data_IF_354964810809
#
_entry.id   IF_354964810809
#
_cell.length_a   1.000
_cell.length_b   1.000
_cell.length_c   1.000
_cell.angle_alpha   90.00
_cell.angle_beta   90.00
_cell.angle_gamma   90.00
#
_symmetry.space_group_name_H-M   'P 1'
#
loop_
_entity.id
_entity.type
_entity.pdbx_description
1 polymer ?
#
# COMPACT_ATOMS: atom_id res chain seq x y z
N UNK A 1 29.38 3.06 -6.60
CA UNK A 1 28.53 2.85 -5.02
C UNK A 1 28.24 1.87 -4.53
N UNK A 2 29.39 1.64 -3.73
CA UNK A 2 29.40 0.43 -2.80
C UNK A 2 28.33 0.78 -1.60
N UNK A 3 27.77 -0.22 -1.50
CA UNK A 3 27.15 -0.12 0.04
C UNK A 3 27.77 -0.56 1.06
N UNK A 4 28.42 0.48 2.23
CA UNK A 4 29.36 -0.02 3.20
C UNK A 4 28.24 -0.07 4.75
N UNK A 5 26.73 0.41 4.37
CA UNK A 5 25.84 0.80 6.11
C UNK A 5 24.74 -0.24 5.42
N UNK A 6 24.36 -0.54 6.42
CA UNK A 6 23.00 -1.54 6.31
C UNK A 6 22.30 -1.49 7.59
N UNK A 7 21.80 -0.62 8.30
CA UNK A 7 21.13 -0.20 9.52
C UNK A 7 19.51 -0.51 9.50
N UNK A 8 19.12 -0.84 10.68
CA UNK A 8 17.86 -1.39 11.18
C UNK A 8 17.09 -0.62 12.22
N UNK A 9 16.50 0.55 12.07
CA UNK A 9 15.89 1.38 13.71
C UNK A 9 14.12 0.53 13.24
N UNK A 10 14.09 0.21 14.65
CA UNK A 10 12.50 -0.94 15.15
C UNK A 10 11.68 0.70 14.86
N UNK A 11 10.46 0.70 14.37
CA UNK A 11 9.49 1.99 13.89
C UNK A 11 7.99 1.27 14.70
N UNK A 12 7.70 2.09 15.38
CA UNK A 12 6.42 1.59 15.99
C UNK A 12 5.20 3.08 16.14
N UNK A 13 4.41 3.07 15.23
CA UNK A 13 3.44 4.27 15.01
C UNK A 13 1.63 3.83 15.55
N UNK A 14 1.27 5.04 16.41
CA UNK A 14 0.37 4.83 16.83
C UNK A 14 -1.16 5.30 16.11
N UNK A 15 -1.92 4.46 15.70
CA UNK A 15 -3.39 5.06 15.30
C UNK A 15 -4.09 6.53 15.92
N UNK A 16 -4.54 7.07 15.28
CA UNK A 16 -5.22 8.34 15.64
C UNK A 16 -6.29 7.76 16.57
N UNK A 17 -6.86 6.77 15.58
CA UNK A 17 -7.98 5.73 16.61
C UNK A 17 -7.60 4.52 17.23
N UNK A 18 -7.63 4.12 18.09
CA UNK A 18 -7.05 3.29 18.96
C UNK A 18 -8.34 1.85 18.77
N UNK A 19 -9.50 2.75 18.36
CA UNK A 19 -10.10 1.60 18.02
C UNK A 19 -10.28 0.81 16.59
N UNK A 20 -9.47 1.45 15.85
CA UNK A 20 -9.48 1.49 14.56
C UNK A 20 -9.37 -0.61 14.23
N UNK A 21 -10.79 -0.89 13.40
CA UNK A 21 -10.23 -2.13 13.08
C UNK A 21 -10.91 -2.68 11.82
N UNK A 22 -10.47 -3.85 10.87
CA UNK A 22 -11.37 -3.84 9.58
C UNK A 22 -11.82 -5.95 10.02
N UNK A 23 -12.21 -6.55 8.99
CA UNK A 23 -12.32 -7.48 9.01
C UNK A 23 -11.79 -8.82 9.73
N UNK A 24 -10.49 -8.44 9.48
CA UNK A 24 -9.69 -9.76 10.28
C UNK A 24 -9.13 -9.53 11.44
N UNK A 25 -8.40 -7.91 11.62
CA UNK A 25 -8.19 -7.64 13.08
C UNK A 25 -8.49 -6.40 13.93
N UNK A 26 -8.01 -6.10 15.09
CA UNK A 26 -8.15 -4.73 15.37
C UNK A 26 -6.94 -4.28 15.45
N UNK A 27 -5.87 -3.01 14.93
CA UNK A 27 -4.86 -2.93 14.99
C UNK A 27 -4.66 -1.15 15.69
N UNK A 28 -4.49 -1.10 17.01
CA UNK A 28 -4.13 0.16 17.48
C UNK A 28 -2.93 0.68 16.82
N UNK A 29 -1.65 -0.10 16.92
CA UNK A 29 -0.77 0.29 16.32
C UNK A 29 -0.68 -0.31 15.05
N UNK A 30 0.79 0.57 14.33
CA UNK A 30 1.36 0.31 13.51
C UNK A 30 3.52 -0.50 13.20
N UNK A 31 3.26 -1.48 13.61
CA UNK A 31 4.64 -2.21 13.45
C UNK A 31 5.62 -2.51 12.30
N UNK A 32 7.16 -1.95 12.32
CA UNK A 32 7.66 -2.13 10.69
C UNK A 32 9.70 -2.05 11.38
N UNK A 33 10.00 -1.99 10.65
CA UNK A 33 11.46 -1.73 10.54
C UNK A 33 11.98 -0.23 9.73
N UNK A 34 12.35 0.86 10.04
CA UNK A 34 13.12 1.73 8.99
C UNK A 34 14.56 0.93 8.74
N UNK A 35 14.67 0.78 7.12
CA UNK A 35 15.86 0.31 6.77
C UNK A 35 16.88 1.78 5.91
N UNK A 36 17.59 1.92 6.74
CA UNK A 36 19.07 2.78 6.09
C UNK A 36 20.12 2.26 5.64
N UNK A 37 20.40 2.35 4.30
CA UNK A 37 21.80 1.89 3.85
C UNK A 37 22.52 3.28 3.31
N UNK A 38 23.86 3.13 3.37
CA UNK A 38 24.46 4.23 3.15
C UNK A 38 25.60 3.75 2.19
N UNK A 39 26.38 4.36 1.53
CA UNK A 39 27.61 4.51 0.72
C UNK A 39 28.81 4.60 1.10
N UNK A 40 29.89 4.14 0.59
CA UNK A 40 31.23 4.67 1.18
C UNK A 40 31.68 6.21 0.32
N UNK A 41 30.50 6.66 -0.69
CA UNK A 41 30.91 8.47 -0.86
C UNK A 41 29.46 9.00 0.03
N UNK A 42 29.11 8.59 0.87
CA UNK A 42 28.58 9.08 2.10
C UNK A 42 26.99 9.61 1.69
N UNK A 43 26.59 8.79 0.45
CA UNK A 43 24.73 8.57 -0.20
C UNK A 43 23.88 7.33 0.71
N UNK A 44 23.01 7.96 1.20
CA UNK A 44 22.13 7.30 2.06
C UNK A 44 20.53 7.36 0.98
N UNK A 45 20.15 5.77 1.38
CA UNK A 45 18.48 5.55 0.67
C UNK A 45 17.61 4.92 1.92
N UNK A 46 16.11 5.28 1.75
CA UNK A 46 15.68 4.54 3.11
C UNK A 46 14.77 3.75 2.49
N UNK A 47 14.24 2.91 3.02
CA UNK A 47 13.18 1.96 2.60
C UNK A 47 12.36 1.45 4.19
N UNK A 48 10.99 1.05 3.97
CA UNK A 48 10.43 0.93 5.52
C UNK A 48 10.21 -0.41 5.39
N UNK A 49 10.52 -1.43 5.79
CA UNK A 49 9.44 -2.92 6.12
C UNK A 49 8.29 -2.52 6.95
N UNK A 50 7.07 -2.74 6.32
CA UNK A 50 5.68 -3.05 7.39
C UNK A 50 5.68 -4.17 7.96
N UNK A 51 5.15 -4.13 8.87
CA UNK A 51 4.51 -5.95 9.18
C UNK A 51 2.93 -5.87 9.36
N UNK A 52 2.79 -7.02 8.43
CA UNK A 52 1.15 -6.92 7.76
C UNK A 52 1.00 -8.30 8.43
N UNK A 53 0.27 -8.96 9.98
CA UNK A 53 0.54 -10.30 10.04
C UNK A 53 -0.54 -10.89 9.31
N UNK A 54 -1.87 -10.19 8.74
CA UNK A 54 -2.38 -11.16 8.02
C UNK A 54 -2.24 -11.09 6.43
N UNK A 55 -0.86 -10.88 6.32
CA UNK A 55 -0.11 -11.17 4.82
C UNK A 55 1.18 -11.63 5.52
N UNK A 56 1.08 -12.44 6.43
CA UNK A 56 2.38 -13.34 6.89
C UNK A 56 3.52 -12.67 7.38
N UNK A 57 4.10 -11.36 7.97
CA UNK A 57 4.80 -10.88 8.39
C UNK A 57 4.48 -9.81 10.24
N UNK A 58 5.49 -10.42 11.18
CA UNK A 58 4.98 -9.60 11.80
C UNK A 58 6.58 -8.94 12.27
N UNK A 59 7.21 -7.98 13.00
CA UNK A 59 8.05 -7.01 13.33
C UNK A 59 8.91 -8.09 13.38
N UNK A 60 9.44 -8.94 14.13
CA UNK A 60 10.16 -10.01 14.66
C UNK A 60 11.02 -11.10 13.01
N UNK A 61 9.62 -11.72 12.58
CA UNK A 61 10.07 -11.80 11.26
C UNK A 61 10.73 -11.26 10.04
N UNK A 62 10.41 -9.84 10.21
CA UNK A 62 11.02 -9.01 9.32
C UNK A 62 12.58 -8.87 9.52
N UNK A 63 12.60 -8.73 10.80
CA UNK A 63 13.77 -8.07 11.66
C UNK A 63 14.94 -9.46 11.13
N UNK A 64 14.37 -10.96 11.46
CA UNK A 64 14.97 -11.90 11.21
C UNK A 64 15.71 -11.86 9.40
N UNK A 65 14.39 -11.57 8.41
CA UNK A 65 14.66 -11.19 7.45
C UNK A 65 15.58 -10.26 7.02
N UNK A 66 15.50 -9.08 7.16
CA UNK A 66 16.43 -8.27 7.16
C UNK A 66 17.65 -7.95 7.48
N UNK A 67 17.90 -8.87 8.74
CA UNK A 67 19.28 -9.64 9.09
C UNK A 67 20.17 -10.24 8.48
N UNK A 68 19.20 -11.40 8.02
CA UNK A 68 19.41 -12.57 6.90
C UNK A 68 20.03 -11.56 5.89
N UNK A 69 19.38 -10.78 4.92
CA UNK A 69 19.33 -9.66 3.37
C UNK A 69 21.32 -8.96 3.75
N UNK A 70 21.18 -8.37 5.13
CA UNK A 70 22.60 -7.67 5.45
C UNK A 70 23.63 -7.84 4.95
N UNK A 71 24.29 -9.37 4.43
CA UNK A 71 25.49 -9.90 4.36
C UNK A 71 25.41 -9.98 2.09
N UNK A 72 23.54 -10.08 2.07
CA UNK A 72 24.28 -10.19 0.75
C UNK A 72 23.73 -8.63 0.00
N UNK A 73 23.77 -7.82 0.37
CA UNK A 73 23.56 -6.27 0.48
C UNK A 73 24.78 -5.29 0.38
N UNK A 74 25.68 -5.63 2.06
CA UNK A 74 27.07 -5.37 2.08
C UNK A 74 27.82 -5.86 0.84
N UNK A 75 29.17 -4.52 0.44
CA UNK A 75 29.72 -4.81 -0.62
C UNK A 75 29.35 -4.76 -1.59
N UNK A 76 28.07 -4.63 -2.19
CA UNK A 76 27.66 -4.93 -3.43
C UNK A 76 27.48 -3.14 -3.97
N UNK A 77 27.43 -3.18 -5.24
CA UNK A 77 27.39 -2.20 -5.84
C UNK A 77 25.78 -1.60 -6.15
N UNK A 78 25.20 -0.48 -5.15
CA UNK A 78 23.57 -0.40 -4.96
C UNK A 78 23.12 -0.06 -6.93
N UNK A 79 23.74 -0.37 -7.81
CA UNK A 79 23.33 0.34 -9.06
C UNK A 79 23.04 -1.43 -9.94
N UNK A 80 23.57 -2.46 -9.16
CA UNK A 80 23.51 -3.77 -9.25
C UNK A 80 21.95 -3.91 -8.91
N UNK A 81 20.33 -3.27 -8.60
CA UNK A 81 19.74 -3.66 -7.96
C UNK A 81 19.06 -5.09 -8.26
N UNK A 82 19.18 -5.89 -9.86
CA UNK A 82 18.60 -7.16 -10.32
C UNK A 82 19.54 -8.02 -9.71
N UNK A 83 20.70 -7.61 -9.58
CA UNK A 83 21.55 -8.62 -9.01
C UNK A 83 21.48 -8.95 -7.78
N UNK A 84 21.16 -7.94 -7.15
CA UNK A 84 21.25 -7.79 -5.40
C UNK A 84 19.34 -8.93 -5.16
N UNK A 85 18.60 -8.26 -5.64
CA UNK A 85 17.34 -8.31 -5.58
C UNK A 85 16.97 -10.35 -6.02
N UNK A 86 17.75 -10.25 -7.03
CA UNK A 86 17.89 -11.77 -7.11
C UNK A 86 18.72 -12.64 -6.20
N UNK A 87 19.73 -11.93 -5.79
CA UNK A 87 20.30 -12.87 -4.46
C UNK A 87 19.58 -12.93 -3.22
N UNK A 88 18.44 -12.13 -2.77
CA UNK A 88 17.57 -12.02 -2.25
C UNK A 88 16.87 -13.11 -2.11
N UNK A 89 16.07 -13.56 -3.23
CA UNK A 89 15.39 -14.05 -4.14
C UNK A 89 15.87 -15.50 -3.64
N UNK A 90 16.98 -15.98 -3.73
CA UNK A 90 17.46 -17.02 -3.75
C UNK A 90 18.00 -17.32 -2.50
N UNK A 91 18.12 -16.56 -1.33
CA UNK A 91 18.28 -16.42 -0.17
C UNK A 91 17.19 -17.10 0.41
N UNK A 92 16.06 -16.90 0.46
CA UNK A 92 14.76 -16.91 0.96
C UNK A 92 13.60 -17.27 0.25
N UNK A 93 12.76 -17.65 0.26
CA UNK A 93 11.54 -17.67 -0.97
C UNK A 93 10.55 -16.96 0.14
N UNK A 94 9.47 -16.29 -0.28
CA UNK A 94 8.31 -15.20 0.30
C UNK A 94 8.88 -13.81 0.75
N UNK A 95 8.94 -13.49 1.98
CA UNK A 95 9.08 -12.18 2.24
C UNK A 95 9.31 -10.94 2.00
N UNK A 96 8.30 -10.65 1.18
CA UNK A 96 7.82 -9.57 0.02
C UNK A 96 8.16 -8.40 0.68
N UNK A 97 7.37 -8.06 2.02
CA UNK A 97 7.58 -6.83 2.92
C UNK A 97 9.22 -6.59 3.56
N UNK A 98 10.53 -7.70 3.44
CA UNK A 98 11.37 -6.90 3.78
C UNK A 98 12.01 -6.91 2.48
N UNK A 99 11.67 -7.86 1.45
CA UNK A 99 12.73 -7.13 -0.07
C UNK A 99 12.06 -6.19 -0.63
N UNK A 100 11.00 -5.95 -0.36
CA UNK A 100 10.43 -4.33 -0.68
C UNK A 100 11.31 -3.37 0.05
N UNK A 101 11.63 -3.43 1.48
CA UNK A 101 12.25 -2.49 2.21
C UNK A 101 13.78 -2.14 1.71
N UNK A 102 14.46 -3.41 1.21
CA UNK A 102 15.92 -3.42 0.34
C UNK A 102 15.45 -2.98 -0.83
N UNK A 103 14.27 -3.30 -1.95
CA UNK A 103 14.42 -2.68 -3.14
C UNK A 103 14.15 -0.66 -3.14
N UNK A 104 13.30 -0.47 -2.48
CA UNK A 104 13.02 0.76 -2.13
C UNK A 104 14.03 1.53 -2.14
N UNK A 105 14.93 1.25 -0.60
CA UNK A 105 16.30 1.49 -0.23
C UNK A 105 17.38 1.30 -1.29
N UNK A 106 17.02 0.65 -1.96
CA UNK A 106 18.08 0.82 -3.39
C UNK A 106 17.69 2.19 -4.57
N UNK A 107 16.51 1.87 -4.44
CA UNK A 107 15.97 2.71 -5.53
C UNK A 107 15.63 4.20 -4.96
N UNK A 108 15.91 4.64 -3.60
CA UNK A 108 15.80 5.79 -2.79
C UNK A 108 17.41 6.23 -2.87
N UNK A 109 18.06 5.74 -2.89
CA UNK A 109 19.81 5.47 -3.13
C UNK A 109 20.39 5.85 -4.71
N UNK A 110 20.03 4.90 -5.62
CA UNK A 110 20.36 5.32 -6.52
C UNK A 110 19.49 6.62 -7.05
N UNK A 111 18.61 7.58 -6.87
CA UNK A 111 17.54 8.61 -7.30
C UNK A 111 18.71 9.26 -6.47
N UNK A 112 19.38 9.51 -5.17
CA UNK A 112 19.92 10.95 -4.60
C UNK A 112 21.11 10.69 -5.24
N UNK A 113 21.82 9.70 -5.31
CA UNK A 113 23.33 9.63 -5.66
C UNK A 113 23.03 10.38 -7.10
N UNK A 114 22.14 10.48 -7.97
CA UNK A 114 22.14 10.81 -9.10
C UNK A 114 21.43 12.51 -9.27
N UNK A 115 20.83 13.00 -7.68
CA UNK A 115 20.51 14.32 -7.78
C UNK A 115 19.06 14.07 -8.14
N UNK A 116 18.41 13.30 -8.92
CA UNK A 116 17.10 13.48 -9.19
C UNK A 116 15.88 12.41 -8.29
N UNK A 117 14.66 13.31 -8.40
CA UNK A 117 13.31 12.53 -7.64
C UNK A 117 13.43 11.32 -8.04
N UNK A 118 12.61 10.10 -7.32
CA UNK A 118 12.68 8.83 -7.34
C UNK A 118 11.84 8.51 -9.12
N UNK A 119 10.58 8.97 -9.39
CA UNK A 119 9.54 8.57 -9.98
C UNK A 119 10.85 8.81 -11.77
N UNK A 120 11.41 9.48 -11.63
CA UNK A 120 12.66 9.88 -12.77
C UNK A 120 13.67 8.40 -13.46
N UNK A 121 13.25 7.14 -12.34
CA UNK A 121 14.22 6.03 -12.67
C UNK A 121 12.87 5.56 -13.39
N UNK A 122 11.70 5.64 -13.19
CA UNK A 122 10.75 4.85 -13.61
C UNK A 122 10.13 5.43 -14.73
N UNK A 123 10.85 6.17 -15.74
CA UNK A 123 10.75 7.07 -16.94
C UNK A 123 10.24 8.79 -16.70
N UNK A 124 10.23 9.02 -15.38
CA UNK A 124 9.63 10.40 -15.23
C UNK A 124 7.99 10.49 -14.91
N UNK A 125 7.71 11.66 -14.34
CA UNK A 125 5.97 11.58 -14.21
C UNK A 125 5.56 12.44 -15.16
N UNK A 126 3.93 11.56 -15.60
CA UNK A 126 3.31 11.81 -16.28
C UNK A 126 2.08 12.88 -15.56
N UNK A 127 2.08 13.04 -14.37
CA UNK A 127 0.92 13.65 -13.32
C UNK A 127 2.16 14.13 -12.50
N UNK A 128 1.72 15.36 -11.54
CA UNK A 128 1.82 15.32 -10.71
C UNK A 128 1.29 15.36 -9.17
N UNK A 129 0.38 14.85 -9.37
CA UNK A 129 -0.59 14.68 -7.93
C UNK A 129 -1.31 13.39 -8.60
N UNK A 130 -1.78 12.69 -7.48
CA UNK A 130 -3.00 11.54 -7.74
C UNK A 130 -4.41 11.91 -6.02
N UNK A 131 -5.28 11.51 -6.58
CA UNK A 131 -6.02 11.42 -5.62
C UNK A 131 -6.52 10.21 -4.47
N UNK A 132 -6.35 10.55 -3.42
CA UNK A 132 -6.12 9.16 -2.13
C UNK A 132 -7.44 8.86 -1.79
N UNK A 133 -7.59 7.75 -1.96
CA UNK A 133 -8.57 6.96 -0.78
C UNK A 133 -8.48 6.87 0.30
N UNK A 134 -9.39 7.38 1.30
CA UNK A 134 -9.45 7.30 2.59
C UNK A 134 -10.34 5.79 3.31
N UNK A 135 -9.83 5.15 3.83
CA UNK A 135 -10.46 3.86 4.90
C UNK A 135 -11.49 4.52 5.89
N UNK A 136 -12.77 4.30 5.42
CA UNK A 136 -13.48 3.68 7.14
C UNK A 136 -13.45 2.85 7.34
N UNK A 137 -13.22 2.82 9.04
CA UNK A 137 -12.80 1.48 9.97
C UNK A 137 -14.72 0.78 10.04
N UNK A 138 -14.71 -0.09 10.86
CA UNK A 138 -15.64 -0.71 10.77
C UNK A 138 -16.52 -0.28 11.94
N UNK A 139 -17.58 0.29 11.98
CA UNK A 139 -18.49 0.78 13.31
C UNK A 139 -19.62 0.82 12.61
N UNK A 140 -20.79 1.00 13.82
CA UNK A 140 -21.93 1.15 13.54
C UNK A 140 -22.39 1.91 12.03
N UNK A 141 -23.63 1.86 11.20
CA UNK A 141 -23.96 2.91 9.61
C UNK A 141 -23.90 4.08 10.62
N UNK A 142 -24.14 4.64 11.59
CA UNK A 142 -24.06 5.74 11.96
C UNK A 142 -22.82 6.87 11.90
N UNK A 143 -22.47 5.97 12.59
CA UNK A 143 -20.93 6.45 12.84
C UNK A 143 -19.90 6.47 11.88
N UNK A 144 -19.99 5.46 10.70
CA UNK A 144 -19.64 5.44 9.35
C UNK A 144 -20.24 6.71 8.75
N UNK A 145 -21.58 7.03 8.75
CA UNK A 145 -21.77 8.18 8.06
C UNK A 145 -21.43 9.00 8.59
N UNK A 146 -21.68 9.90 9.56
CA UNK A 146 -21.02 10.93 10.51
C UNK A 146 -19.49 10.95 9.99
N UNK A 147 -18.27 9.75 10.57
CA UNK A 147 -16.78 9.90 9.76
C UNK A 147 -16.67 10.50 8.35
N UNK A 148 -17.73 9.54 7.34
CA UNK A 148 -17.50 9.88 5.98
C UNK A 148 -17.82 11.28 6.15
N UNK A 149 -18.52 11.82 6.33
CA UNK A 149 -19.01 13.55 6.49
C UNK A 149 -17.85 14.10 6.71
N UNK A 150 -17.44 14.28 8.08
CA UNK A 150 -15.77 14.83 8.40
C UNK A 150 -14.83 15.16 7.02
N UNK A 151 -14.67 13.74 6.63
CA UNK A 151 -13.60 13.25 5.47
C UNK A 151 -14.05 14.32 4.21
N UNK A 152 -14.81 14.07 4.17
CA UNK A 152 -15.95 15.01 2.55
C UNK A 152 -15.43 16.36 2.92
N UNK A 153 -15.79 17.31 4.14
CA UNK A 153 -15.53 18.25 4.91
C UNK A 153 -13.71 18.95 4.55
N UNK A 154 -12.89 17.91 4.92
CA UNK A 154 -12.07 17.91 4.79
C UNK A 154 -11.03 17.78 3.47
N UNK A 155 -12.59 17.33 2.31
CA UNK A 155 -11.89 17.65 1.03
C UNK A 155 -11.71 16.32 0.58
N UNK A 156 -11.69 15.35 0.96
CA UNK A 156 -12.00 13.75 0.28
C UNK A 156 -13.29 13.62 -0.02
N UNK A 157 -12.99 12.86 -1.29
CA UNK A 157 -14.33 12.39 -2.64
C UNK A 157 -13.66 10.88 -2.68
N UNK A 158 -13.00 10.52 -2.24
CA UNK A 158 -13.19 9.18 -2.48
C UNK A 158 -12.65 8.37 -1.06
N UNK A 159 -13.96 7.27 -0.71
CA UNK A 159 -13.85 6.87 0.46
C UNK A 159 -13.61 5.07 0.44
N UNK A 160 -13.39 4.16 1.10
CA UNK A 160 -13.04 3.04 0.84
C UNK A 160 -13.55 2.45 1.98
N UNK A 161 -14.72 1.57 2.26
CA UNK A 161 -16.22 1.52 3.16
C UNK A 161 -15.08 -0.02 3.46
N UNK A 162 -14.69 -0.45 4.88
CA UNK A 162 -14.80 -1.79 5.39
C UNK A 162 -15.88 -2.51 6.01
N UNK A 163 -16.14 -3.11 5.20
CA UNK A 163 -17.15 -4.67 5.95
C UNK A 163 -16.74 -6.18 6.46
N UNK A 164 -17.41 -6.62 6.71
CA UNK A 164 -17.08 -8.12 7.66
C UNK A 164 -18.09 -9.24 7.33
N UNK A 165 -18.99 -8.93 6.27
CA UNK A 165 -19.76 -10.48 6.31
C UNK A 165 -20.73 -10.52 6.38
N UNK A 166 -21.41 -9.72 7.49
CA UNK A 166 -22.65 -10.01 6.93
C UNK A 166 -23.50 -8.36 6.54
N UNK A 167 -23.85 -9.41 5.54
CA UNK A 167 -24.93 -8.71 4.23
C UNK A 167 -26.00 -7.80 4.49
N UNK A 168 -26.85 -7.80 5.86
CA UNK A 168 -27.77 -6.87 5.91
C UNK A 168 -27.13 -5.62 6.81
N UNK A 169 -26.24 -5.72 7.39
CA UNK A 169 -25.53 -4.38 8.25
C UNK A 169 -24.75 -3.73 7.22
N UNK A 170 -23.49 -4.79 6.25
CA UNK A 170 -23.05 -3.98 5.47
C UNK A 170 -23.67 -3.10 4.17
N UNK A 171 -25.03 -3.52 3.83
CA UNK A 171 -26.02 -2.92 3.08
C UNK A 171 -26.14 -1.50 3.67
N UNK A 172 -26.88 -2.01 4.80
CA UNK A 172 -26.99 -1.21 6.04
C UNK A 172 -25.72 0.20 6.21
N UNK A 173 -24.76 0.29 6.30
CA UNK A 173 -23.62 0.95 6.16
C UNK A 173 -23.13 1.51 5.33
N UNK A 174 -23.64 1.44 3.56
CA UNK A 174 -23.18 1.98 2.53
C UNK A 174 -24.48 2.33 2.05
N UNK A 175 -25.55 2.30 2.42
CA UNK A 175 -26.74 2.91 2.49
C UNK A 175 -26.91 4.33 3.28
N UNK A 176 -26.01 4.21 4.68
CA UNK A 176 -26.29 5.62 5.34
C UNK A 176 -24.97 6.11 4.94
N UNK A 177 -23.62 5.88 4.40
CA UNK A 177 -22.64 6.82 4.24
C UNK A 177 -22.89 6.97 2.61
N UNK A 178 -23.69 7.07 1.77
CA UNK A 178 -24.50 7.13 0.62
C UNK A 178 -25.23 8.35 0.70
N UNK A 179 -26.19 7.88 1.35
CA UNK A 179 -27.06 8.86 1.89
C UNK A 179 -26.36 10.30 2.67
N UNK A 180 -25.58 10.19 3.46
CA UNK A 180 -24.64 11.07 3.96
C UNK A 180 -23.85 11.91 3.83
N UNK A 181 -23.48 11.24 2.52
CA UNK A 181 -22.17 11.97 1.32
C UNK A 181 -22.67 12.83 -0.07
N UNK A 182 -23.71 12.02 -0.31
CA UNK A 182 -24.38 12.51 -1.50
C UNK A 182 -23.86 12.05 -2.61
N UNK A 183 -24.13 12.66 -3.98
CA UNK A 183 -23.95 11.34 -5.36
C UNK A 183 -22.14 11.73 -5.55
N UNK A 184 -21.80 12.70 -4.84
CA UNK A 184 -20.70 13.23 -5.92
C UNK A 184 -18.88 12.61 -4.96
N UNK A 185 -19.15 11.98 -4.47
CA UNK A 185 -17.88 11.15 -3.41
C UNK A 185 -18.19 9.59 -3.97
N UNK A 186 -17.08 8.99 -4.32
CA UNK A 186 -16.56 7.53 -4.71
C UNK A 186 -16.47 6.77 -3.62
N UNK A 187 -17.19 5.71 -3.87
CA UNK A 187 -17.15 4.82 -2.48
C UNK A 187 -16.82 3.45 -3.16
N UNK A 188 -15.73 3.08 -2.57
CA UNK A 188 -15.40 1.50 -2.63
C UNK A 188 -15.16 0.72 -1.42
N UNK A 189 -15.51 -0.62 -1.47
CA UNK A 189 -15.66 -1.53 -1.00
C UNK A 189 -14.65 -2.30 -0.08
N UNK A 190 -14.12 -2.47 0.85
CA UNK A 190 -13.09 -3.99 1.29
C UNK A 190 -13.40 -4.61 1.85
N UNK A 191 -13.94 -5.83 1.52
CA UNK A 191 -14.59 -6.70 2.29
C UNK A 191 -13.43 -7.45 2.92
N UNK A 192 -12.19 -7.84 2.96
CA UNK A 192 -10.65 -8.52 3.31
C UNK A 192 -11.32 -10.06 3.33
N UNK A 193 -11.60 -10.71 2.32
CA UNK A 193 -12.12 -12.01 2.19
C UNK A 193 -13.32 -12.51 3.26
N UNK A 194 -14.05 -11.61 3.63
CA UNK A 194 -15.07 -11.65 4.71
C UNK A 194 -16.48 -12.73 4.19
N UNK A 195 -16.46 -12.75 2.61
CA UNK A 195 -17.86 -13.27 1.88
C UNK A 195 -17.53 -14.35 1.51
N UNK A 196 -18.80 -15.54 1.37
CA UNK A 196 -19.08 -16.79 0.44
C UNK A 196 -19.35 -15.98 -0.82
N UNK A 197 -18.60 -16.43 -2.02
CA UNK A 197 -19.13 -16.06 -3.25
C UNK A 197 -21.14 -15.45 -3.42
N UNK A 198 -21.75 -16.37 -2.72
CA UNK A 198 -23.06 -16.32 -2.74
C UNK A 198 -23.19 -14.96 -2.07
N UNK A 199 -22.47 -14.83 -0.82
CA UNK A 199 -23.15 -13.78 0.09
C UNK A 199 -22.77 -12.44 -0.76
N UNK A 200 -21.36 -12.78 -1.63
CA UNK A 200 -20.31 -11.50 -1.93
C UNK A 200 -21.60 -10.99 -3.44
N UNK A 201 -21.96 -11.88 -3.85
CA UNK A 201 -23.13 -11.68 -5.00
C UNK A 201 -24.28 -11.05 -4.63
N UNK A 202 -25.17 -11.81 -3.44
CA UNK A 202 -26.05 -10.62 -2.95
C UNK A 202 -26.12 -9.54 -2.21
N UNK A 203 -24.66 -9.13 -1.37
CA UNK A 203 -24.46 -7.87 -0.73
C UNK A 203 -24.20 -6.98 -2.13
N UNK A 204 -23.55 -7.40 -3.00
CA UNK A 204 -22.87 -6.24 -4.16
C UNK A 204 -24.18 -5.90 -4.59
N UNK A 205 -24.86 -6.74 -5.15
CA UNK A 205 -26.45 -6.33 -6.16
C UNK A 205 -27.09 -5.47 -5.33
N UNK A 206 -27.26 -5.55 -4.15
CA UNK A 206 -28.33 -4.49 -3.26
C UNK A 206 -27.39 -3.39 -2.83
N UNK A 207 -25.89 -3.50 -2.99
CA UNK A 207 -25.29 -2.29 -2.99
C UNK A 207 -25.31 -1.71 -3.98
N UNK A 208 -25.36 -2.00 -5.42
CA UNK A 208 -25.35 -1.40 -6.77
C UNK A 208 -25.81 -0.08 -7.00
N UNK A 209 -27.30 0.16 -6.28
CA UNK A 209 -28.34 0.85 -6.06
C UNK A 209 -27.58 2.39 -5.86
N UNK A 210 -26.52 2.11 -4.60
CA UNK A 210 -25.93 3.30 -3.78
C UNK A 210 -24.63 3.65 -4.58
N UNK A 211 -24.14 3.27 -6.16
CA UNK A 211 -23.21 3.57 -6.66
C UNK A 211 -21.79 3.47 -6.31
N UNK A 212 -21.58 2.03 -5.99
CA UNK A 212 -20.64 1.68 -5.92
C UNK A 212 -19.27 1.81 -6.74
N UNK A 213 -17.86 2.14 -7.17
CA UNK A 213 -17.53 1.88 -7.78
C UNK A 213 -16.82 0.66 -8.41
N UNK A 214 -16.23 -0.09 -6.75
CA UNK A 214 -15.35 -1.12 -6.63
C UNK A 214 -15.54 -1.96 -5.59
N UNK A 215 -15.56 -3.25 -5.85
CA UNK A 215 -14.91 -4.17 -4.48
C UNK A 215 -14.31 -4.56 -4.15
N UNK A 216 -13.31 -4.67 -3.23
CA UNK A 216 -11.90 -5.05 -2.97
C UNK A 216 -11.94 -6.16 -2.43
N UNK A 217 -11.18 -7.62 -2.94
CA UNK A 217 -11.47 -9.14 -2.29
C UNK A 217 -12.60 -9.21 -1.70
N UNK A 218 -13.32 -9.79 -2.36
CA UNK A 218 -14.97 -10.00 -1.30
C UNK A 218 -15.06 -11.25 -0.86
N UNK A 219 -14.07 -12.45 -1.53
CA UNK A 219 -13.80 -13.64 -0.76
C UNK A 219 -12.65 -14.13 -0.68
N UNK A 220 -11.94 -15.16 -0.34
CA UNK A 220 -10.97 -15.78 0.56
C UNK A 220 -10.14 -15.52 -0.90
N UNK A 221 -8.72 -15.18 -0.59
CA UNK A 221 -7.87 -15.29 -1.93
C UNK A 221 -7.52 -16.59 -2.26
N UNK A 222 -7.73 -17.45 -1.87
CA UNK A 222 -7.14 -18.90 -2.34
C UNK A 222 -8.61 -19.42 -3.21
N UNK A 223 -9.67 -18.88 -3.44
CA UNK A 223 -10.86 -19.03 -3.75
C UNK A 223 -10.89 -18.30 -5.19
N UNK A 224 -9.80 -18.65 -6.66
CA UNK A 224 -9.68 -17.90 -7.62
C UNK A 224 -11.43 -18.19 -8.07
N UNK A 225 -12.09 -19.07 -7.98
CA UNK A 225 -12.82 -19.82 -9.18
C UNK A 225 -13.97 -19.09 -8.36
N UNK A 226 -14.39 -18.98 -7.31
CA UNK A 226 -15.33 -17.93 -6.53
C UNK A 226 -15.61 -16.47 -6.50
N UNK A 227 -13.97 -16.07 -6.55
CA UNK A 227 -13.45 -14.65 -7.14
C UNK A 227 -13.89 -14.49 -8.52
N UNK A 228 -13.55 -15.41 -9.62
CA UNK A 228 -14.36 -15.20 -10.93
C UNK A 228 -15.77 -15.28 -10.99
N UNK A 229 -16.41 -16.03 -10.28
CA UNK A 229 -17.62 -16.21 -10.51
C UNK A 229 -18.46 -14.94 -9.51
N UNK A 230 -18.17 -14.13 -8.70
CA UNK A 230 -18.70 -12.92 -8.40
C UNK A 230 -18.39 -12.10 -9.30
N UNK A 231 -17.10 -11.67 -10.05
CA UNK A 231 -16.64 -10.65 -10.89
C UNK A 231 -17.77 -10.90 -12.12
N UNK A 232 -17.59 -12.21 -12.69
CA UNK A 232 -19.01 -12.00 -13.76
C UNK A 232 -20.71 -11.91 -13.49
N UNK A 233 -20.92 -12.03 -11.83
CA UNK A 233 -22.36 -11.88 -11.38
C UNK A 233 -22.92 -10.20 -11.22
N UNK A 234 -22.19 -9.35 -10.97
CA UNK A 234 -22.46 -8.31 -10.22
C UNK A 234 -21.95 -7.06 -11.54
N UNK A 235 -22.64 -6.13 -11.05
CA UNK A 235 -22.48 -4.88 -12.16
C UNK A 235 -21.26 -4.34 -11.57
N UNK A 236 -20.36 -4.29 -10.45
CA UNK A 236 -19.75 -3.43 -10.03
C UNK A 236 -18.22 -4.12 -9.97
N UNK A 237 -17.13 -3.58 -10.59
CA UNK A 237 -15.72 -3.87 -10.74
C UNK A 237 -15.21 -4.32 -8.94
N UNK A 238 -15.06 -5.87 -9.70
CA UNK A 238 -14.18 -6.62 -8.92
C UNK A 238 -12.80 -6.42 -8.83
N UNK A 239 -12.22 -6.45 -7.50
CA UNK A 239 -10.52 -5.99 -7.77
C UNK A 239 -10.05 -6.70 -6.31
N UNK A 240 -8.97 -7.58 -6.95
CA UNK A 240 -7.98 -7.97 -6.44
C UNK A 240 -7.43 -7.81 -5.47
N UNK A 241 -6.52 -8.17 -3.74
CA UNK A 241 -6.32 -7.80 -3.30
C UNK A 241 -4.73 -8.76 -2.83
N UNK A 242 -5.37 -9.45 -1.90
CA UNK A 242 -4.76 -9.95 -1.06
C UNK A 242 -4.75 -11.46 -2.21
N UNK A 243 -5.44 -12.05 -2.98
CA UNK A 243 -5.48 -12.73 -3.77
C UNK A 243 -4.23 -12.70 -5.25
N UNK A 244 -3.80 -11.18 -4.93
CA UNK A 244 -2.83 -10.42 -6.06
C UNK A 244 -0.92 -10.53 -5.28
N UNK A 245 -1.08 -11.23 -4.98
CA UNK A 245 0.26 -11.18 -3.63
C UNK A 245 1.62 -11.50 -4.65
N UNK A 246 1.74 -11.65 -5.56
CA UNK A 246 2.64 -12.06 -6.50
C UNK A 246 2.81 -11.58 -7.97
N UNK A 247 4.17 -11.89 -8.63
CA UNK A 247 3.55 -11.52 -10.58
C UNK A 247 2.91 -12.51 -10.83
N UNK A 248 3.17 -13.63 -10.40
CA UNK A 248 2.81 -15.31 -10.82
C UNK A 248 1.12 -14.66 -10.47
N UNK A 249 0.64 -14.65 -9.28
CA UNK A 249 -0.75 -14.19 -8.75
C UNK A 249 -1.37 -14.19 -9.53
N UNK A 250 -0.77 -12.74 -9.74
CA UNK A 250 -1.77 -11.69 -10.87
C UNK A 250 -1.76 -12.16 -12.43
N UNK A 251 -0.72 -12.69 -12.58
CA UNK A 251 -0.54 -13.46 -14.26
C UNK A 251 -1.78 -14.37 -14.52
N UNK A 252 -2.04 -15.04 -13.80
CA UNK A 252 -2.79 -16.23 -13.46
C UNK A 252 -4.10 -15.64 -13.18
N UNK A 253 -4.75 -14.83 -12.37
CA UNK A 253 -5.83 -13.48 -12.48
C UNK A 253 -6.48 -12.95 -13.81
N UNK A 254 -5.27 -12.73 -14.51
CA UNK A 254 -5.18 -11.83 -15.40
C UNK A 254 -5.73 -12.48 -16.36
N UNK A 255 -4.85 -13.82 -16.84
CA UNK A 255 -4.71 -14.80 -17.70
C UNK A 255 -6.24 -14.93 -17.75
N UNK A 256 -6.52 -15.80 -16.33
CA UNK A 256 -8.52 -16.45 -16.45
C UNK A 256 -9.45 -15.48 -16.60
N UNK A 257 -9.23 -14.14 -16.45
CA UNK A 257 -9.81 -12.96 -16.38
C UNK A 257 -10.95 -13.40 -15.31
N UNK A 258 -10.20 -13.35 -14.11
CA UNK A 258 -11.15 -13.80 -12.66
C UNK A 258 -11.71 -12.44 -11.59
N UNK A 259 -11.08 -11.34 -12.49
CA UNK A 259 -10.95 -9.69 -12.19
C UNK A 259 -10.92 -8.76 -12.71
N UNK A 260 -11.63 -7.67 -12.94
CA UNK A 260 -11.60 -6.59 -13.29
C UNK A 260 -10.72 -5.40 -13.24
N UNK A 261 -9.76 -5.43 -11.79
CA UNK A 261 -8.79 -4.48 -11.48
C UNK A 261 -8.21 -5.45 -10.75
N UNK A 262 -6.58 -4.84 -10.14
CA UNK A 262 -5.62 -5.38 -9.55
C UNK A 262 -5.33 -4.17 -8.46
N UNK A 263 -5.80 -4.44 -6.89
CA UNK A 263 -4.42 -3.82 -5.77
C UNK A 263 -3.28 -3.69 -5.94
N UNK A 264 -2.01 -2.79 -6.30
CA UNK A 264 -1.05 -3.42 -6.07
C UNK A 264 -0.08 -2.65 -4.93
N UNK A 265 0.04 -3.25 -3.85
CA UNK A 265 0.99 -2.99 -2.97
C UNK A 265 2.36 -3.01 -2.47
N UNK A 266 3.09 -2.24 -3.18
CA UNK A 266 4.73 -2.08 -2.75
C UNK A 266 5.06 -3.06 -1.85
N UNK A 267 4.53 -3.16 -0.63
CA UNK A 267 5.37 -3.92 0.62
C UNK A 267 4.93 -5.29 0.01
N UNK A 268 3.52 -5.90 -0.19
CA UNK A 268 2.58 -7.02 -0.80
C UNK A 268 3.57 -7.75 -2.00
N UNK A 269 4.07 -6.91 -3.04
CA UNK A 269 4.89 -7.41 -4.27
C UNK A 269 6.59 -7.40 -4.24
N UNK A 270 6.79 -6.99 -3.10
CA UNK A 270 8.32 -6.89 -2.68
C UNK A 270 9.38 -5.83 -3.40
N UNK A 271 8.57 -4.67 -3.35
CA UNK A 271 9.17 -3.70 -4.11
C UNK A 271 8.73 -2.77 -4.94
N UNK A 272 9.31 -1.63 -5.53
CA UNK A 272 8.68 -0.73 -6.44
C UNK A 272 9.39 -1.53 -8.17
N UNK A 273 10.05 -2.36 -7.64
CA UNK A 273 10.59 -3.53 -9.31
C UNK A 273 9.75 -3.99 -9.40
N UNK A 274 9.14 -4.61 -8.71
CA UNK A 274 8.11 -5.72 -9.33
C UNK A 274 6.91 -4.87 -9.71
N UNK A 275 6.55 -3.93 -8.27
CA UNK A 275 4.98 -3.34 -8.41
C UNK A 275 5.11 -2.49 -10.00
N UNK A 276 6.03 -2.15 -10.47
CA UNK A 276 5.78 -1.55 -11.57
C UNK A 276 6.00 -2.46 -13.01
N UNK A 277 6.49 -3.80 -12.86
CA UNK A 277 6.57 -5.16 -13.87
C UNK A 277 4.84 -5.67 -13.47
N UNK A 278 4.25 -5.63 -12.38
CA UNK A 278 2.90 -6.01 -12.36
C UNK A 278 1.87 -4.90 -12.73
N UNK A 279 2.21 -3.58 -12.88
CA UNK A 279 1.48 -2.35 -13.15
C UNK A 279 1.61 -2.65 -15.30
N UNK A 280 2.40 -3.03 -15.37
CA UNK A 280 2.80 -3.66 -17.00
C UNK A 280 2.31 -4.50 -17.71
N UNK A 281 1.88 -5.28 -16.59
CA UNK A 281 1.20 -6.80 -17.27
C UNK A 281 -0.50 -6.29 -16.77
N UNK A 282 -0.56 -6.03 -15.73
CA UNK A 282 -1.91 -5.40 -15.93
C UNK A 282 -2.37 -4.73 -17.28
N UNK A 283 -1.98 -3.37 -17.29
CA UNK A 283 -1.84 -2.56 -18.60
C UNK A 283 -2.07 -3.37 -20.26
N UNK A 284 -0.98 -4.21 -20.19
CA UNK A 284 -1.15 -5.27 -21.06
C UNK A 284 -2.22 -6.20 -21.62
N UNK A 285 -2.85 -6.37 -20.44
CA UNK A 285 -4.38 -7.20 -20.05
C UNK A 285 -5.35 -6.46 -20.35
N UNK A 286 -5.13 -5.33 -20.03
CA UNK A 286 -6.64 -4.52 -20.15
C UNK A 286 -7.26 -4.79 -18.33
N UNK A 287 -6.73 -4.72 -17.87
CA UNK A 287 -6.90 -4.92 -16.31
C UNK A 287 -6.92 -3.36 -15.93
N UNK A 288 -7.76 -3.02 -15.50
CA UNK A 288 -7.56 -1.92 -14.12
C UNK A 288 -6.41 -2.26 -13.36
N UNK A 289 -5.95 -0.56 -12.75
CA UNK A 289 -5.20 -1.18 -10.83
C UNK A 289 -5.15 0.41 -10.97
N UNK A 290 -4.51 0.26 -9.48
CA UNK A 290 -4.27 1.59 -8.69
C UNK A 290 -2.94 1.13 -7.49
N UNK A 291 -2.38 1.82 -6.98
CA UNK A 291 -1.29 1.77 -6.06
C UNK A 291 -1.86 2.33 -4.79
N UNK A 292 -1.24 1.01 -3.88
CA UNK A 292 -1.47 1.22 -2.64
C UNK A 292 -0.02 1.02 -1.59
N UNK A 293 0.00 1.51 -0.64
CA UNK A 293 1.34 1.52 0.51
C UNK A 293 1.14 0.68 1.47
N UNK A 294 0.02 0.07 1.69
CA UNK A 294 -0.32 -0.74 3.34
C UNK A 294 -0.22 0.59 4.01
N UNK A 295 -0.68 -0.03 5.56
CA UNK A 295 -0.56 1.24 6.38
C UNK A 295 0.40 1.02 6.87
N UNK A 296 1.48 2.33 6.74
CA UNK A 296 2.64 2.43 7.11
C UNK A 296 3.67 4.36 7.02
N UNK A 297 4.86 3.98 7.15
CA UNK A 297 5.41 5.56 6.77
C UNK A 297 5.18 6.21 5.86
N UNK A 298 5.00 7.32 6.13
CA UNK A 298 5.23 8.83 5.05
C UNK A 298 6.47 8.06 3.29
N UNK A 299 7.93 7.53 3.93
CA UNK A 299 8.17 7.36 3.67
C UNK A 299 8.19 6.13 2.55
N UNK A 300 6.92 5.16 2.80
CA UNK A 300 6.42 4.13 1.81
C UNK A 300 5.57 4.88 0.80
N UNK A 301 4.36 5.56 1.79
CA UNK A 301 4.05 6.37 0.85
C UNK A 301 4.35 7.40 -0.63
N UNK A 302 5.54 7.56 0.05
CA UNK A 302 6.55 8.77 -0.66
C UNK A 302 6.50 8.19 -1.90
N UNK A 303 7.24 6.81 -2.15
CA UNK A 303 7.82 5.81 -2.68
C UNK A 303 7.03 5.47 -3.94
N UNK A 304 5.55 4.98 -3.26
CA UNK A 304 4.57 4.49 -4.03
C UNK A 304 3.93 5.27 -4.46
N UNK A 305 3.81 7.21 -3.87
CA UNK A 305 3.47 8.11 -5.12
C UNK A 305 4.80 8.19 -6.19
N UNK A 306 5.40 8.52 -6.04
CA UNK A 306 6.51 8.44 -7.20
C UNK A 306 5.95 7.17 -8.33
N UNK A 307 6.26 5.99 -8.29
CA UNK A 307 5.60 5.42 -9.03
C UNK A 307 4.30 5.59 -9.46
N UNK A 308 3.11 5.86 -8.89
CA UNK A 308 1.70 6.02 -8.87
C UNK A 308 1.76 7.31 -10.25
N UNK A 309 3.09 8.33 -9.99
CA UNK A 309 2.85 9.61 -10.89
C UNK A 309 3.60 9.38 -11.95
N UNK A 310 4.49 8.14 -11.98
CA UNK A 310 5.16 7.91 -13.22
C UNK A 310 4.34 6.87 -13.95
N UNK A 311 3.06 5.94 -13.65
CA UNK A 311 2.19 5.08 -14.45
C UNK A 311 1.38 5.96 -14.57
N UNK A 312 1.53 5.70 -16.25
CA UNK A 312 -0.11 6.33 -17.46
C UNK A 312 -1.23 5.63 -16.90
N UNK A 313 -1.44 4.31 -16.47
CA UNK A 313 -2.48 3.52 -16.59
C UNK A 313 -3.10 3.57 -14.67
N UNK A 314 -2.94 4.60 -14.18
CA UNK A 314 -3.56 4.83 -12.72
C UNK A 314 -4.80 5.06 -12.45
N UNK A 315 -6.16 3.77 -12.79
CA UNK A 315 -7.14 4.05 -13.13
C UNK A 315 -8.25 4.32 -11.75
N UNK A 316 -7.88 4.51 -10.91
CA UNK A 316 -8.71 4.75 -9.15
C UNK A 316 -7.64 5.21 -8.39
N UNK A 317 -8.24 5.98 -7.41
CA UNK A 317 -7.58 7.00 -6.39
C UNK A 317 -6.61 5.89 -5.65
N UNK A 318 -5.67 6.23 -5.47
CA UNK A 318 -4.57 5.78 -4.80
C UNK A 318 -4.62 5.22 -3.46
N UNK A 319 -4.56 4.24 -2.46
CA UNK A 319 -4.48 3.50 -1.20
C UNK A 319 -2.74 4.16 -0.65
N UNK A 320 -2.58 6.12 -0.41
CA UNK A 320 -1.29 6.10 -0.39
C UNK A 320 -1.70 7.32 1.07
N UNK A 321 -2.92 7.32 1.67
CA UNK A 321 -2.89 8.08 2.64
C UNK A 321 -3.08 7.66 3.93
N UNK A 322 -2.83 6.71 4.33
CA UNK A 322 -3.05 5.94 5.46
C UNK A 322 -1.90 6.24 6.29
N UNK A 323 -0.85 7.19 6.21
CA UNK A 323 0.29 7.77 7.19
C UNK A 323 -0.08 8.81 8.09
N UNK A 324 -1.29 9.45 7.17
CA UNK A 324 -1.71 10.99 7.43
C UNK A 324 -2.43 10.55 9.37
N UNK A 325 -2.90 9.76 9.62
CA UNK A 325 -3.11 8.94 10.69
C UNK A 325 -2.73 8.25 11.56
N UNK A 326 -1.28 8.43 11.19
CA UNK A 326 -0.14 7.92 12.04
C UNK A 326 0.69 9.01 13.23
N UNK A 327 0.97 8.83 14.05
CA UNK A 327 1.34 9.20 15.18
C UNK A 327 2.84 8.63 15.10
N UNK A 328 3.79 9.70 15.56
CA UNK A 328 5.21 8.90 15.92
C UNK A 328 6.07 8.55 14.53
N UNK A 329 5.47 9.01 13.23
CA UNK A 329 5.91 8.29 11.82
C UNK A 329 7.07 9.58 11.86
N UNK A 330 8.58 8.71 12.02
CA UNK A 330 9.89 8.96 11.83
C UNK A 330 10.08 9.98 10.96
N UNK A 331 9.45 10.26 9.41
CA UNK A 331 9.64 10.83 8.57
C UNK A 331 8.38 12.26 8.05
N UNK A 332 9.17 13.18 7.28
CA UNK A 332 7.95 14.38 7.28
C UNK A 332 8.26 14.53 5.66
N UNK A 333 7.88 15.91 5.56
CA UNK A 333 7.89 15.89 3.88
C UNK A 333 6.49 15.38 2.66
N UNK A 334 5.81 15.14 3.51
CA UNK A 334 4.64 14.44 2.41
C UNK A 334 3.34 15.03 3.17
N UNK A 335 2.25 15.42 3.00
CA UNK A 335 0.81 15.97 3.81
C UNK A 335 -0.01 15.67 2.30
N UNK A 336 -1.39 15.24 3.02
CA UNK A 336 -2.45 15.30 2.34
C UNK A 336 -3.08 16.74 2.35
N UNK A 337 -3.63 17.17 1.27
CA UNK A 337 -3.98 18.10 0.85
C UNK A 337 -5.38 18.04 0.15
N UNK A 338 -6.54 18.56 0.83
CA UNK A 338 -7.86 18.56 0.07
C UNK A 338 -7.85 16.41 -0.41
N UNK A 339 -7.61 15.74 -0.12
CA UNK A 339 -7.65 14.48 -0.30
C UNK A 339 -6.92 13.95 -1.70
N UNK A 340 -5.79 15.29 -2.12
CA UNK A 340 -5.18 14.97 -3.02
C UNK A 340 -3.39 14.45 -2.33
N UNK A 341 -2.28 13.63 -2.93
CA UNK A 341 -1.22 13.71 -2.83
C UNK A 341 0.16 14.39 -3.53
N UNK A 342 0.82 15.41 -3.71
CA UNK A 342 1.64 15.88 -4.42
C UNK A 342 3.09 15.19 -4.54
N UNK A 343 3.60 15.12 -5.42
CA UNK A 343 4.93 14.26 -5.52
C UNK A 343 6.07 15.73 -4.67
N UNK A 344 6.61 15.28 -3.62
CA UNK A 344 7.37 16.06 -2.76
C UNK A 344 8.93 16.13 -3.93
N UNK A 345 9.23 17.82 -3.22
CA UNK A 345 10.77 18.16 -3.98
C UNK A 345 11.71 17.64 -3.48
N UNK A 346 12.69 17.07 -4.12
CA UNK A 346 13.72 16.94 -3.77
C UNK A 346 14.48 15.78 -4.39
N UNK A 347 15.59 15.13 -4.13
CA UNK A 347 16.05 14.03 -4.38
C UNK A 347 15.41 12.81 -4.23
N UNK A 348 15.84 11.40 -4.83
CA UNK A 348 14.80 10.64 -4.08
C UNK A 348 13.53 10.52 -3.86
N UNK A 349 12.94 10.04 -2.57
CA UNK A 349 11.89 10.19 -2.66
C UNK A 349 11.17 11.04 -1.29
N UNK A 350 12.12 12.15 -1.95
CA UNK A 350 12.00 13.56 -1.02
C UNK A 350 10.82 14.23 0.42
N UNK A 351 11.12 12.72 0.78
CA UNK A 351 10.96 13.00 2.46
C UNK A 351 12.57 12.89 3.12
N UNK A 352 12.22 13.55 4.33
CA UNK A 352 13.54 13.06 5.38
C UNK A 352 13.19 12.19 6.24
N UNK A 353 14.07 12.05 7.16
CA UNK A 353 14.01 11.60 8.17
C UNK A 353 13.72 13.11 9.36
N UNK A 354 13.68 12.20 10.39
CA UNK A 354 13.55 13.82 11.64
C UNK A 354 14.88 13.24 12.26
N UNK A 355 15.78 13.76 12.76
CA UNK A 355 16.23 14.09 13.58
C UNK A 355 16.20 13.27 14.61
N UNK A 356 16.91 12.16 15.28
CA UNK A 356 16.44 11.62 16.49
C UNK A 356 16.53 12.76 17.82
N UNK A 357 16.27 13.14 18.59
CA UNK A 357 16.79 14.26 19.38
C UNK A 357 18.12 13.22 20.18
N UNK A 358 19.67 14.10 19.89
CA UNK A 358 20.69 13.77 20.75
C UNK A 358 20.77 12.74 21.60
N UNK A 359 21.18 11.80 21.36
CA UNK A 359 21.01 10.72 22.91
C UNK A 359 21.88 11.64 23.41
N UNK A 360 21.34 12.38 25.03
CA UNK A 360 21.99 12.75 25.97
C UNK A 360 22.90 11.80 26.20
N UNK A 361 23.79 11.91 26.52
CA UNK A 361 25.50 11.06 27.04
C UNK A 361 24.63 10.64 28.71
N UNK A 362 24.33 9.37 28.85
CA UNK A 362 24.68 9.29 30.06
C UNK A 362 25.72 9.24 30.22
N UNK A 363 26.08 10.17 30.87
CA UNK A 363 27.22 10.80 32.21
C UNK A 363 27.37 9.07 32.84
N UNK A 364 28.52 8.35 32.96
CA UNK A 364 28.58 7.29 33.72
C UNK A 364 28.80 7.59 35.66
#
# INVERSE_FOLDING_TARGET
MIVCEFDLEPCTMRKEDPAWRFALAASPVTEGHVLRLATEDGVEGFGYASATPHMGSIAATLRAELDLFRPLVLGRDARGLEAIMGALDRGIRGAPQAKAAVDCALHDLNARSLGVPLHVLFGGAVRESVPILRILAIKTPTEMAAQAQKLVDRGYRYLKIKVHGDVAEDVARVAAIRSQVGDDVHLTIDANQSYSPKDAISALNRMAEHRIDLVEQPVAAADVEGLALVTKSVPVTVEADEAAGSLREIFELVSARSVDAVSLKIPKLGGLRNTLAAARLCEAAHIKHRLGAAVGSRLLAAQALHLACALPGVDYACELGEFDRLLDDPFTGLEVEQGMLKLPAGAGSGVNLIAAPAKTARTA
#
